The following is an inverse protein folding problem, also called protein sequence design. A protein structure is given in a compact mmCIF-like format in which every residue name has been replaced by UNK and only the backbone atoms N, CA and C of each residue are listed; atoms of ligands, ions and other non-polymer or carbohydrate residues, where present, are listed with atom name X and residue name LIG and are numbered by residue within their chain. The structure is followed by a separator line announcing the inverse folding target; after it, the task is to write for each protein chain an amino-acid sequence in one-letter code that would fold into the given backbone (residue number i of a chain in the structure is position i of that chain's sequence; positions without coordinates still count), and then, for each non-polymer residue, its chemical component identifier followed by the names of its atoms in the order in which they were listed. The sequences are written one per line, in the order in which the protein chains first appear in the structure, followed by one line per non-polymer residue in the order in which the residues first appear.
data_IF_436936938640
#
_entry.id   IF_436936938640
#
_cell.length_a   1.000
_cell.length_b   1.000
_cell.length_c   1.000
_cell.angle_alpha   90.00
_cell.angle_beta   90.00
_cell.angle_gamma   90.00
#
_symmetry.space_group_name_H-M   'P 1'
#
loop_
_entity.id
_entity.type
_entity.pdbx_description
1 polymer ?
#
# COMPACT_ATOMS: atom_id res chain seq x y z
N UNK A 1 32.21 -3.63 -2.87
CA UNK A 1 31.02 -3.05 -2.26
C UNK A 1 30.85 -2.77 -0.95
N UNK A 2 31.27 -1.32 -0.07
CA UNK A 2 31.27 -1.30 1.11
C UNK A 2 32.35 -2.25 1.62
N UNK A 3 33.27 -1.17 2.02
CA UNK A 3 34.65 -1.97 2.60
C UNK A 3 34.28 -1.21 3.97
N UNK A 4 34.50 -2.30 4.76
CA UNK A 4 34.59 -1.62 6.37
C UNK A 4 35.68 -1.09 7.37
N UNK A 5 36.68 -1.27 6.05
CA UNK A 5 38.74 -0.60 6.66
C UNK A 5 38.78 0.71 5.97
N UNK A 6 37.75 1.42 4.66
CA UNK A 6 38.09 2.25 4.12
C UNK A 6 37.01 3.35 3.85
N UNK A 7 37.33 4.44 3.01
CA UNK A 7 35.59 5.02 2.96
C UNK A 7 34.33 5.25 3.87
N UNK A 8 33.43 5.74 3.43
CA UNK A 8 32.63 6.64 4.22
C UNK A 8 31.42 5.80 4.93
N UNK A 9 31.93 4.66 4.94
CA UNK A 9 31.47 3.32 5.98
C UNK A 9 32.03 3.72 7.22
N UNK A 10 33.50 3.75 6.80
CA UNK A 10 34.67 4.17 8.49
C UNK A 10 34.49 5.09 8.85
N UNK A 11 34.50 6.07 7.73
CA UNK A 11 34.18 7.20 8.80
C UNK A 11 32.78 7.54 9.27
N UNK A 12 31.61 7.48 8.37
CA UNK A 12 30.83 7.72 9.49
C UNK A 12 29.77 6.80 10.13
N UNK A 13 30.22 5.72 9.84
CA UNK A 13 29.34 4.50 10.83
C UNK A 13 28.36 3.92 10.55
N UNK A 14 27.73 4.11 9.28
CA UNK A 14 25.99 3.82 9.09
C UNK A 14 26.14 1.94 8.83
N UNK A 15 26.78 1.60 10.37
CA UNK A 15 26.74 0.04 10.25
C UNK A 15 24.97 -0.75 10.66
N UNK A 16 24.91 -1.75 10.13
CA UNK A 16 23.54 -2.31 10.66
C UNK A 16 23.93 -2.80 11.63
N UNK A 17 22.72 -2.94 13.23
CA UNK A 17 22.89 -3.76 14.06
C UNK A 17 23.02 -4.92 13.60
N UNK A 18 23.79 -6.11 14.94
CA UNK A 18 24.35 -7.43 13.92
C UNK A 18 22.92 -8.21 14.07
N UNK A 19 22.34 -7.58 14.99
CA UNK A 19 20.90 -8.70 15.65
C UNK A 19 19.87 -8.39 14.39
N UNK A 20 20.11 -7.20 14.48
CA UNK A 20 18.92 -6.51 12.79
C UNK A 20 19.24 -7.25 11.53
N UNK A 21 20.94 -7.50 11.41
CA UNK A 21 21.12 -8.17 10.35
C UNK A 21 20.76 -9.74 10.04
N UNK A 22 20.51 -10.47 12.02
CA UNK A 22 20.44 -11.93 11.79
C UNK A 22 18.69 -11.83 11.52
N UNK A 23 18.00 -11.30 11.98
CA UNK A 23 16.23 -10.74 11.80
C UNK A 23 16.01 -11.20 10.75
N UNK A 24 16.71 -10.50 9.81
CA UNK A 24 16.58 -10.17 8.32
C UNK A 24 17.21 -11.37 7.54
N UNK A 25 18.16 -11.96 7.98
CA UNK A 25 18.97 -12.69 7.17
C UNK A 25 17.65 -14.20 7.50
N UNK A 26 17.08 -14.08 8.49
CA UNK A 26 15.86 -15.48 8.98
C UNK A 26 14.61 -14.99 7.65
N UNK A 27 14.26 -13.73 7.75
CA UNK A 27 13.37 -13.23 6.95
C UNK A 27 13.36 -13.49 5.29
N UNK A 28 14.64 -13.51 4.61
CA UNK A 28 14.93 -13.03 3.54
C UNK A 28 14.47 -14.54 2.38
N UNK A 29 14.79 -15.70 2.96
CA UNK A 29 14.51 -17.41 2.47
C UNK A 29 13.00 -17.41 2.40
N UNK A 30 12.27 -16.82 2.94
CA UNK A 30 10.63 -16.83 2.62
C UNK A 30 10.00 -15.69 2.27
N UNK A 31 10.66 -14.63 1.82
CA UNK A 31 10.27 -13.52 1.18
C UNK A 31 9.92 -13.28 -0.33
N UNK A 32 9.75 -14.34 -1.15
CA UNK A 32 9.26 -14.96 -2.34
C UNK A 32 7.67 -15.50 -1.99
N UNK A 33 7.87 -16.23 -0.86
CA UNK A 33 6.36 -16.72 -0.53
C UNK A 33 5.65 -15.65 -0.35
N UNK A 34 5.74 -14.39 0.72
CA UNK A 34 5.44 -13.58 1.21
C UNK A 34 5.10 -12.15 -0.28
N UNK A 35 5.64 -12.26 -1.12
CA UNK A 35 5.61 -11.16 -2.44
C UNK A 35 4.35 -12.04 -3.00
N UNK A 36 4.48 -13.13 -3.16
CA UNK A 36 3.31 -13.76 -4.06
C UNK A 36 1.91 -13.79 -3.50
N UNK A 37 1.82 -13.83 -2.36
CA UNK A 37 0.76 -13.52 -1.63
C UNK A 37 0.32 -12.36 -1.81
N UNK A 38 1.16 -11.11 -1.37
CA UNK A 38 1.12 -9.89 -1.10
C UNK A 38 0.40 -9.57 -2.64
N UNK A 39 1.16 -9.82 -3.70
CA UNK A 39 0.72 -8.87 -5.14
C UNK A 39 -0.66 -9.69 -5.64
N UNK A 40 -0.99 -11.30 -5.06
CA UNK A 40 -2.18 -12.24 -5.48
C UNK A 40 -3.36 -11.02 -5.06
N UNK A 41 -3.39 -11.27 -3.83
CA UNK A 41 -4.25 -10.04 -3.19
C UNK A 41 -4.50 -8.77 -3.12
N UNK A 42 -3.20 -7.56 -3.69
CA UNK A 42 -3.35 -6.59 -4.46
C UNK A 42 -4.01 -6.58 -5.68
N UNK A 43 -4.13 -7.61 -6.18
CA UNK A 43 -4.75 -7.78 -7.79
C UNK A 43 -5.48 -8.13 -7.82
N UNK A 44 -6.15 -9.05 -7.12
CA UNK A 44 -7.93 -9.37 -6.76
C UNK A 44 -8.68 -7.96 -5.87
N UNK A 45 -7.89 -7.00 -5.34
CA UNK A 45 -8.36 -6.11 -4.22
C UNK A 45 -8.74 -5.44 -5.38
N UNK A 46 -7.79 -5.01 -6.30
CA UNK A 46 -7.98 -3.48 -7.14
C UNK A 46 -8.69 -4.03 -8.12
N UNK A 47 -8.93 -5.10 -8.52
CA UNK A 47 -10.13 -5.72 -9.22
C UNK A 47 -11.16 -5.38 -8.81
N UNK A 48 -11.59 -5.75 -7.51
CA UNK A 48 -13.12 -6.09 -7.07
C UNK A 48 -13.35 -4.46 -6.51
N UNK A 49 -12.17 -3.19 -6.00
CA UNK A 49 -12.73 -2.46 -5.77
C UNK A 49 -13.04 -1.38 -6.84
N UNK A 50 -11.91 -2.06 -8.35
CA UNK A 50 -12.92 -1.33 -9.76
C UNK A 50 -13.96 -1.25 -10.15
N UNK A 51 -14.41 -2.78 -9.66
CA UNK A 51 -15.66 -3.50 -9.91
C UNK A 51 -16.55 -2.46 -9.72
N UNK A 52 -16.31 -2.59 -8.24
CA UNK A 52 -17.60 -1.18 -7.11
C UNK A 52 -17.34 -0.32 -7.54
N UNK A 53 -16.69 0.78 -8.60
CA UNK A 53 -16.77 2.10 -8.91
C UNK A 53 -15.87 2.95 -8.52
N UNK A 54 -14.61 2.55 -7.36
CA UNK A 54 -13.99 3.09 -6.85
C UNK A 54 -12.76 3.11 -7.54
N UNK A 55 -12.16 4.75 -7.75
CA UNK A 55 -11.13 4.97 -8.32
C UNK A 55 -9.90 4.57 -7.60
N UNK A 56 -9.31 3.17 -8.16
CA UNK A 56 -8.23 2.12 -7.89
C UNK A 56 -6.95 2.72 -8.99
N UNK A 57 -5.79 3.29 -8.25
CA UNK A 57 -4.66 3.08 -9.22
C UNK A 57 -3.44 2.30 -9.03
N UNK A 58 -3.73 0.79 -9.87
CA UNK A 58 -3.26 -0.14 -9.57
C UNK A 58 -2.15 -0.81 -10.63
N UNK A 59 -0.71 -0.87 -10.56
CA UNK A 59 -0.19 -1.16 -12.27
C UNK A 59 -0.41 -2.70 -12.40
N UNK A 60 -0.95 -3.61 -11.60
CA UNK A 60 -1.64 -4.82 -12.58
C UNK A 60 -2.25 -4.46 -13.50
N UNK A 61 -3.70 -3.11 -12.68
CA UNK A 61 -4.47 -2.87 -13.53
C UNK A 61 -4.56 -2.68 -15.15
N UNK A 62 -5.55 -3.27 -16.79
CA UNK A 62 -4.41 -3.25 -17.11
C UNK A 62 -4.95 -1.14 -18.36
N UNK A 63 -5.74 -0.39 -17.23
CA UNK A 63 -6.01 0.63 -17.65
C UNK A 63 -5.02 1.37 -16.77
N UNK A 64 -3.49 1.22 -16.57
CA UNK A 64 -2.49 1.48 -15.97
C UNK A 64 -1.92 2.73 -17.20
N UNK A 65 -1.00 3.45 -17.15
CA UNK A 65 -0.56 3.70 -18.18
C UNK A 65 0.73 2.99 -18.33
N UNK A 66 1.12 2.26 -17.23
CA UNK A 66 2.53 1.79 -17.59
C UNK A 66 2.21 0.13 -17.20
N UNK A 67 0.94 -0.50 -17.31
CA UNK A 67 0.57 -1.76 -16.93
C UNK A 67 1.92 -2.49 -18.10
N UNK A 68 1.91 -2.20 -19.40
CA UNK A 68 2.30 -3.12 -20.39
C UNK A 68 4.12 -2.69 -19.91
N UNK A 69 4.59 -2.06 -19.63
CA UNK A 69 5.88 -1.76 -19.32
C UNK A 69 6.40 -2.74 -17.71
N UNK A 70 5.41 -2.72 -17.20
CA UNK A 70 5.69 -3.54 -15.84
C UNK A 70 5.53 -5.00 -16.31
N UNK A 71 4.27 -5.28 -17.00
CA UNK A 71 4.51 -6.44 -17.50
C UNK A 71 5.53 -7.24 -18.23
N UNK A 72 6.60 -6.55 -19.32
CA UNK A 72 7.53 -6.53 -19.75
C UNK A 72 8.79 -7.18 -19.14
N UNK A 73 9.22 -6.16 -17.99
CA UNK A 73 9.91 -5.92 -17.16
C UNK A 73 10.26 -6.41 -15.85
N UNK A 74 8.66 -7.16 -15.47
CA UNK A 74 8.61 -7.80 -14.28
C UNK A 74 8.55 -9.06 -14.33
N UNK A 75 8.60 -9.57 -12.68
CA UNK A 75 8.57 -11.55 -12.81
C UNK A 75 7.13 -12.02 -12.47
N UNK A 76 6.42 -12.63 -13.80
CA UNK A 76 5.29 -13.41 -13.62
C UNK A 76 4.79 -13.96 -12.65
N UNK A 77 5.77 -14.97 -11.98
CA UNK A 77 5.54 -15.70 -10.45
C UNK A 77 5.52 -14.90 -9.34
N UNK A 78 5.68 -13.71 -9.48
CA UNK A 78 5.25 -11.99 -8.62
C UNK A 78 4.13 -11.86 -8.71
N UNK A 79 3.78 -11.29 -9.79
CA UNK A 79 2.52 -10.24 -10.54
C UNK A 79 3.39 -8.86 -10.11
N UNK A 80 2.46 -8.34 -9.86
CA UNK A 80 2.48 -6.36 -9.82
C UNK A 80 2.78 -5.39 -8.59
N UNK A 81 3.21 -6.49 -7.21
CA UNK A 81 3.51 -5.63 -6.21
C UNK A 81 2.32 -5.65 -5.58
N UNK A 82 2.53 -5.26 -3.90
CA UNK A 82 1.75 -5.41 -2.90
C UNK A 82 0.79 -4.27 -2.09
N UNK A 83 0.97 -3.07 -3.46
CA UNK A 83 0.92 -2.03 -3.07
C UNK A 83 -0.11 -1.36 -4.13
N UNK A 84 -1.55 -0.76 -3.50
CA UNK A 84 -1.71 0.02 -4.63
C UNK A 84 -2.91 1.00 -3.62
N UNK A 85 -3.33 1.92 -4.92
CA UNK A 85 -3.82 3.28 -4.45
C UNK A 85 -5.19 3.59 -4.33
N UNK A 86 -5.94 4.11 -3.07
CA UNK A 86 -7.36 4.33 -3.39
C UNK A 86 -7.84 5.83 -3.37
N UNK A 87 -8.36 6.47 -4.36
CA UNK A 87 -8.19 7.68 -4.57
C UNK A 87 -9.71 8.00 -4.19
N UNK A 88 -9.64 8.90 -2.87
CA UNK A 88 -11.26 9.11 -2.51
C UNK A 88 -11.39 11.13 -1.82
N UNK A 89 -10.80 11.42 -3.06
CA UNK A 89 -11.03 12.68 -3.55
C UNK A 89 -10.75 13.62 -1.96
N UNK A 90 -11.16 13.36 -1.36
CA UNK A 90 -11.12 14.61 -0.30
C UNK A 90 -10.55 13.55 1.11
N UNK A 91 -9.73 14.35 1.74
CA UNK A 91 -8.45 13.85 2.84
C UNK A 91 -9.83 13.30 4.43
N UNK A 92 -10.76 14.07 4.22
CA UNK A 92 -11.92 13.85 4.96
C UNK A 92 -12.52 12.67 4.99
N UNK A 93 -12.81 12.18 3.57
CA UNK A 93 -13.01 10.63 3.22
C UNK A 93 -12.16 9.73 3.00
N UNK A 94 -10.83 10.55 2.67
CA UNK A 94 -9.82 8.96 3.28
C UNK A 94 -9.60 8.81 4.80
N UNK A 95 -9.62 9.56 5.41
CA UNK A 95 -9.29 9.36 6.86
C UNK A 95 -10.44 8.64 7.80
N UNK A 96 -11.90 9.18 6.68
CA UNK A 96 -13.18 8.96 7.17
C UNK A 96 -13.01 6.93 6.97
N UNK A 97 -12.63 6.70 5.82
CA UNK A 97 -12.57 5.28 5.54
C UNK A 97 -11.59 4.54 5.95
N UNK A 98 -10.33 4.99 6.32
CA UNK A 98 -9.13 4.61 7.27
C UNK A 98 -9.79 3.90 8.32
N UNK A 99 -10.36 5.32 9.24
CA UNK A 99 -11.10 4.74 10.73
C UNK A 99 -11.90 4.01 10.73
N UNK A 100 -12.84 3.59 9.71
CA UNK A 100 -13.96 2.17 9.26
C UNK A 100 -13.15 1.24 9.52
N UNK A 101 -11.63 1.12 8.49
CA UNK A 101 -11.27 0.01 8.21
C UNK A 101 -10.75 -0.40 9.59
N UNK A 102 -9.84 0.16 10.07
CA UNK A 102 -9.10 0.37 11.16
C UNK A 102 -9.89 -0.20 13.02
N UNK A 103 -10.97 0.65 12.86
CA UNK A 103 -11.68 0.63 14.46
C UNK A 103 -12.77 0.31 14.18
N UNK A 104 -13.34 -0.45 13.14
CA UNK A 104 -14.83 -0.75 13.20
C UNK A 104 -14.67 -2.28 12.62
N UNK A 105 -13.66 -2.74 11.58
CA UNK A 105 -13.85 -3.61 10.52
C UNK A 105 -12.62 -4.58 10.55
N UNK A 106 -11.52 -3.93 11.01
CA UNK A 106 -10.31 -4.62 11.64
C UNK A 106 -9.14 -4.92 10.34
N UNK A 107 -10.12 -4.09 8.98
CA UNK A 107 -9.09 -4.50 7.73
C UNK A 107 -7.74 -4.24 8.06
N UNK A 108 -6.87 -3.23 8.48
CA UNK A 108 -5.51 -2.84 8.31
C UNK A 108 -5.47 -1.95 9.67
N UNK A 109 -4.05 -1.47 9.41
CA UNK A 109 -3.83 -0.49 10.54
C UNK A 109 -3.29 0.93 9.82
N UNK A 110 -3.65 2.25 10.44
CA UNK A 110 -3.40 3.28 10.07
C UNK A 110 -2.00 3.26 10.24
N UNK A 111 -0.69 2.63 9.34
CA UNK A 111 0.37 3.50 9.26
C UNK A 111 1.56 3.59 8.27
N UNK A 112 2.39 4.56 8.51
CA UNK A 112 3.26 4.80 7.38
C UNK A 112 4.15 3.87 6.79
N UNK A 113 4.37 2.57 7.61
CA UNK A 113 5.22 1.76 6.49
C UNK A 113 4.12 1.13 5.51
N UNK A 114 5.26 -0.03 5.04
CA UNK A 114 4.84 -0.83 3.98
C UNK A 114 5.39 -2.27 4.26
N UNK A 115 5.08 -3.14 3.58
CA UNK A 115 5.20 -4.62 3.43
C UNK A 115 5.06 -5.53 4.47
N UNK A 116 4.48 -5.20 5.62
CA UNK A 116 4.02 -6.04 6.71
C UNK A 116 3.11 -7.02 6.55
N UNK A 117 3.08 -7.58 7.26
CA UNK A 117 2.57 -8.95 7.03
C UNK A 117 0.75 -9.04 7.15
N UNK A 118 0.24 -7.35 8.20
CA UNK A 118 -0.98 -6.85 8.04
C UNK A 118 -1.09 -5.93 6.78
N UNK A 119 -2.56 -5.89 6.70
CA UNK A 119 -2.32 -4.31 5.74
C UNK A 119 -1.95 -3.19 6.59
N UNK A 120 -1.61 -2.44 5.59
CA UNK A 120 -1.11 -0.86 6.32
C UNK A 120 -1.41 0.17 5.48
N UNK A 121 -2.25 1.03 5.79
CA UNK A 121 -2.82 2.53 4.88
C UNK A 121 -2.15 3.47 5.59
N UNK A 122 -2.45 4.65 4.47
CA UNK A 122 -1.92 6.10 5.22
C UNK A 122 -2.63 6.68 4.48
N UNK A 123 -2.65 8.41 4.86
CA UNK A 123 -3.07 9.24 3.51
C UNK A 123 -2.32 10.08 2.86
N UNK A 124 -1.50 10.06 1.63
CA UNK A 124 -0.28 10.17 1.43
C UNK A 124 0.03 12.22 1.17
N UNK A 125 -1.35 12.31 0.75
CA UNK A 125 -0.93 13.94 0.67
C UNK A 125 -0.56 14.71 2.55
N UNK A 126 -1.35 13.32 3.77
CA UNK A 126 -1.28 14.48 4.45
C UNK A 126 -0.34 13.80 5.40
N UNK A 127 0.45 12.94 5.59
CA UNK A 127 1.08 12.16 5.85
C UNK A 127 2.16 11.74 5.22
N UNK A 128 2.84 10.73 4.16
CA UNK A 128 4.16 10.36 3.52
C UNK A 128 4.33 12.11 2.86
N UNK A 129 3.83 13.13 2.27
CA UNK A 129 4.28 13.84 1.58
C UNK A 129 4.01 15.03 1.87
N UNK A 130 3.96 15.69 3.44
CA UNK A 130 3.51 16.56 4.32
C UNK A 130 4.24 17.75 3.63
N UNK A 131 5.39 17.25 3.73
CA UNK A 131 6.76 18.54 3.47
C UNK A 131 6.41 19.34 2.08
N UNK A 132 6.01 18.42 0.99
CA UNK A 132 5.76 19.09 -0.31
C UNK A 132 4.52 20.19 -0.22
N UNK A 133 4.47 21.20 -1.11
CA UNK A 133 3.16 22.48 -1.32
C UNK A 133 2.19 21.38 -2.04
N UNK A 134 0.98 22.01 -1.96
CA UNK A 134 -0.20 21.55 -3.16
C UNK A 134 0.17 21.93 -4.24
N UNK A 135 1.16 22.81 -4.85
CA UNK A 135 1.62 22.78 -6.49
C UNK A 135 2.19 21.37 -6.49
N UNK A 136 3.00 20.87 -5.52
CA UNK A 136 3.96 20.05 -5.70
C UNK A 136 3.26 18.56 -5.74
N UNK A 137 2.23 18.38 -4.95
CA UNK A 137 1.38 17.38 -5.01
C UNK A 137 0.80 16.98 -6.24
N UNK A 138 0.18 18.14 -6.60
CA UNK A 138 -0.61 17.87 -7.98
C UNK A 138 -0.02 17.50 -8.99
N UNK A 139 1.31 18.26 -9.07
CA UNK A 139 2.31 17.66 -9.93
C UNK A 139 2.97 16.11 -9.88
N UNK A 140 2.86 15.30 -8.66
CA UNK A 140 3.21 14.64 -8.28
C UNK A 140 2.27 13.36 -8.56
N UNK A 141 0.62 13.84 -8.86
CA UNK A 141 -0.02 13.18 -9.04
C UNK A 141 -0.86 12.33 -7.69
N UNK A 142 -0.17 12.89 -6.33
CA UNK A 142 -1.10 12.84 -4.95
C UNK A 142 -2.41 13.65 -4.82
N UNK A 143 -3.20 13.54 -5.28
CA UNK A 143 -4.61 13.91 -4.35
C UNK A 143 -4.81 13.58 -3.15
N UNK A 144 -5.74 14.79 -2.20
CA UNK A 144 -5.57 15.20 -1.11
C UNK A 144 -6.50 13.42 -0.49
N UNK A 145 -7.36 13.11 -1.62
CA UNK A 145 -7.95 12.01 -0.43
C UNK A 145 -6.99 10.44 -1.22
N UNK A 146 -5.91 10.57 -1.66
CA UNK A 146 -4.90 9.16 -1.53
C UNK A 146 -4.45 8.56 -0.76
N UNK A 147 -5.66 7.29 -0.72
CA UNK A 147 -5.02 6.21 0.20
C UNK A 147 -4.00 5.51 -0.07
N UNK A 148 -3.03 4.95 0.28
CA UNK A 148 -1.71 4.03 -0.01
C UNK A 148 -2.36 2.94 0.80
N UNK A 149 -2.38 1.55 0.62
CA UNK A 149 -2.53 0.48 0.87
C UNK A 149 -1.68 -0.76 0.26
N UNK A 150 -0.58 -1.11 1.71
CA UNK A 150 0.33 -1.80 1.52
C UNK A 150 -0.85 -2.84 2.24
N UNK A 151 -1.06 -3.96 1.15
CA UNK A 151 -1.76 -5.10 1.54
C UNK A 151 -1.20 -6.46 2.01
N UNK A 152 -1.39 -6.36 3.18
CA UNK A 152 -0.54 -7.63 4.20
C UNK A 152 -1.58 -9.07 3.06
N UNK A 153 -1.21 -10.20 3.98
CA UNK A 153 -1.39 -11.55 3.99
C UNK A 153 -1.60 -12.13 5.28
N UNK A 154 -2.20 -11.81 6.37
CA UNK A 154 -2.32 -12.65 7.21
C UNK A 154 -4.04 -12.84 7.05
N UNK A 155 -4.98 -14.10 7.76
CA UNK A 155 -6.11 -14.48 7.44
C UNK A 155 -6.39 -14.85 6.04
N UNK A 156 -7.42 -14.98 5.67
CA UNK A 156 -8.22 -15.37 4.39
C UNK A 156 -8.37 -14.30 3.22
N UNK A 157 -7.91 -14.50 2.25
CA UNK A 157 -8.57 -13.53 1.34
C UNK A 157 -9.39 -12.55 1.58
N UNK A 158 -10.75 -13.69 1.34
CA UNK A 158 -11.90 -13.62 1.66
C UNK A 158 -12.86 -12.95 2.92
N UNK A 159 -12.21 -13.14 4.08
CA UNK A 159 -12.23 -12.76 5.44
C UNK A 159 -11.97 -10.97 5.33
N UNK A 160 -10.52 -10.66 4.63
CA UNK A 160 -9.94 -9.56 4.50
C UNK A 160 -11.15 -8.69 3.58
N UNK A 161 -11.27 -9.42 2.77
CA UNK A 161 -12.23 -8.50 1.85
C UNK A 161 -13.20 -8.17 2.41
N UNK A 162 -13.88 -8.92 2.75
CA UNK A 162 -15.26 -8.71 3.05
C UNK A 162 -15.40 -7.97 4.67
N UNK A 163 -14.42 -7.60 5.35
CA UNK A 163 -14.10 -6.64 6.03
C UNK A 163 -13.53 -5.44 5.43
N UNK A 164 -12.68 -5.05 4.21
CA UNK A 164 -13.33 -3.44 3.64
C UNK A 164 -14.47 -3.81 2.88
N UNK A 165 -15.02 -4.20 2.21
CA UNK A 165 -16.58 -4.10 1.54
C UNK A 165 -17.65 -3.71 3.03
N UNK A 166 -17.54 -4.40 3.78
CA UNK A 166 -18.22 -3.82 5.19
C UNK A 166 -17.92 -2.51 5.70
N UNK A 167 -16.53 -2.00 5.22
CA UNK A 167 -16.26 -0.51 6.13
C UNK A 167 -16.88 0.69 4.49
N UNK A 168 -16.95 -0.09 3.19
CA UNK A 168 -17.21 0.03 2.09
C UNK A 168 -19.07 0.74 1.81
N UNK A 169 -19.80 0.04 2.47
CA UNK A 169 -20.91 0.08 2.69
C UNK A 169 -21.87 0.92 4.23
N UNK A 170 -20.73 0.74 4.81
CA UNK A 170 -20.90 1.93 6.18
C UNK A 170 -20.54 3.39 5.48
N UNK A 171 -20.12 2.96 4.72
CA UNK A 171 -19.43 4.65 4.08
C UNK A 171 -20.66 5.23 3.19
N UNK A 172 -21.26 4.05 2.25
CA UNK A 172 -22.54 4.16 1.12
C UNK A 172 -23.66 4.49 2.33
N UNK A 173 -24.01 4.11 3.50
CA UNK A 173 -25.50 4.20 4.65
C UNK A 173 -25.51 6.08 5.10
N UNK A 174 -23.64 6.32 5.23
CA UNK A 174 -24.01 7.43 5.52
C UNK A 174 -23.90 8.65 4.72
N UNK A 175 -24.22 8.20 3.55
CA UNK A 175 -24.58 9.38 2.28
C UNK A 175 -23.35 9.66 1.81
N UNK A 176 -22.23 9.40 1.46
CA UNK A 176 -21.02 10.15 1.77
C UNK A 176 -20.16 9.67 0.28
N UNK A 177 -20.42 8.62 -0.22
CA UNK A 177 -19.80 8.25 -1.31
C UNK A 177 -20.49 8.68 -2.61
N UNK A 178 -21.75 9.15 -2.62
CA UNK A 178 -22.32 9.90 -3.35
C UNK A 178 -22.22 11.25 -3.55
N UNK A 179 -21.74 12.23 -2.49
CA UNK A 179 -21.13 13.61 -2.58
C UNK A 179 -19.87 13.96 -3.79
N UNK A 180 -20.36 13.88 -4.89
CA UNK A 180 -19.55 14.47 -5.55
C UNK A 180 -18.70 16.00 -4.96
#
# INVERSE_FOLDING_TARGET
MMDLHQGSLMLLGPTMNAKVAFELSERIPHLGLRMKEHCHRAMVYAQRMKKMGLKVIYPGLDDHPQHELLKAIGNRDYGYGGLLCLDMGTEERANRLMNLLQNCTQFGFMAVSLGYYETLMSCSGSSTSSEMNDEEKALAGISPGLVRMSIGYIGTLEQRWSQFEKAISRMQESGLLNKK
#
